data_IF_480579819929
#
_entry.id   IF_480579819929
#
_cell.length_a   1.000
_cell.length_b   1.000
_cell.length_c   1.000
_cell.angle_alpha   90.00
_cell.angle_beta   90.00
_cell.angle_gamma   90.00
#
_symmetry.space_group_name_H-M   'P 1'
#
loop_
_entity.id
_entity.type
_entity.pdbx_description
1 polymer ?
#
# COMPACT_ATOMS: atom_id res chain seq x y z
N UNK A 1 -1.04 5.86 -4.95
CA UNK A 1 -1.51 5.58 -3.57
C UNK A 1 -0.65 4.17 -4.06
N UNK A 2 0.00 4.40 -2.72
CA UNK A 2 0.79 3.02 -2.24
C UNK A 2 0.15 2.20 -0.92
N UNK A 3 0.31 0.79 -0.81
CA UNK A 3 0.20 0.41 0.96
C UNK A 3 1.49 -0.16 0.80
N UNK A 4 2.27 0.97 1.95
CA UNK A 4 3.56 0.33 2.30
C UNK A 4 4.05 -1.08 2.72
N UNK A 5 3.02 -1.45 3.42
CA UNK A 5 2.94 -3.36 3.88
C UNK A 5 2.88 -4.46 2.88
N UNK A 6 2.03 -3.66 1.80
CA UNK A 6 1.97 -4.42 0.34
C UNK A 6 2.57 -4.39 -0.56
N UNK A 7 4.07 -4.97 -0.68
CA UNK A 7 5.00 -4.37 -1.61
C UNK A 7 4.65 -4.69 -3.07
N UNK A 8 4.63 -3.32 -3.62
CA UNK A 8 4.23 -3.36 -5.03
C UNK A 8 2.87 -3.15 -5.34
N UNK A 9 2.11 -2.95 -4.25
CA UNK A 9 0.84 -2.79 -4.43
C UNK A 9 0.36 -0.96 -4.42
N UNK A 10 0.38 -0.53 -6.05
CA UNK A 10 0.68 0.39 -6.47
C UNK A 10 -1.59 0.69 -7.23
N UNK A 11 -2.09 1.85 -7.00
CA UNK A 11 -3.71 2.18 -6.96
C UNK A 11 -3.79 3.81 -7.52
N UNK A 12 -4.89 4.18 -7.89
CA UNK A 12 -5.09 5.23 -8.55
C UNK A 12 -6.20 5.24 -8.43
N UNK A 13 -7.15 6.79 -7.98
CA UNK A 13 -8.53 7.15 -8.18
C UNK A 13 -8.24 8.45 -8.82
N UNK A 14 -9.43 8.88 -9.48
CA UNK A 14 -9.64 10.12 -9.68
C UNK A 14 -9.76 11.34 -8.89
N UNK A 15 -10.82 10.74 -7.82
CA UNK A 15 -10.67 11.54 -6.49
C UNK A 15 -9.87 10.86 -4.93
N UNK A 16 -9.98 11.41 -4.01
CA UNK A 16 -9.63 11.02 -2.59
C UNK A 16 -10.15 9.58 -2.65
N UNK A 17 -11.53 9.66 -2.59
CA UNK A 17 -12.33 8.80 -2.22
C UNK A 17 -12.31 7.49 -3.30
N UNK A 18 -12.20 7.93 -4.06
CA UNK A 18 -12.23 6.89 -5.47
C UNK A 18 -10.56 6.18 -5.07
N UNK A 19 -9.63 6.72 -4.73
CA UNK A 19 -8.30 6.04 -4.64
C UNK A 19 -8.33 5.31 -3.33
N UNK A 20 -8.59 5.31 -2.56
CA UNK A 20 -8.78 5.23 -1.32
C UNK A 20 -9.97 3.82 -1.16
N UNK A 21 -11.62 3.75 -1.85
CA UNK A 21 -11.69 2.39 -2.19
C UNK A 21 -11.07 1.86 -3.21
N UNK A 22 -10.21 1.76 -4.15
CA UNK A 22 -9.53 1.24 -5.12
C UNK A 22 -8.25 0.47 -4.62
N UNK A 23 -7.58 1.25 -3.59
CA UNK A 23 -6.81 0.71 -2.11
C UNK A 23 -7.16 -0.61 -1.78
N UNK A 24 -8.42 -0.26 -1.22
CA UNK A 24 -9.36 -1.47 -0.45
C UNK A 24 -9.15 -2.64 -1.17
N UNK A 25 -10.26 -2.48 -2.47
CA UNK A 25 -9.99 -3.88 -2.94
C UNK A 25 -8.72 -4.32 -3.47
N UNK A 26 -8.22 -3.73 -3.54
CA UNK A 26 -6.48 -4.07 -4.27
C UNK A 26 -5.76 -4.82 -3.11
N UNK A 27 -5.58 -4.10 -1.76
CA UNK A 27 -5.47 -4.96 -0.70
C UNK A 27 -5.92 -6.29 -0.22
N UNK A 28 -7.80 -6.28 -0.58
CA UNK A 28 -8.55 -7.38 -0.39
C UNK A 28 -8.12 -8.61 -1.20
N UNK A 29 -7.87 -8.18 -2.71
CA UNK A 29 -7.21 -8.90 -4.02
C UNK A 29 -5.75 -9.78 -3.33
N UNK A 30 -4.75 -8.82 -2.93
CA UNK A 30 -3.59 -8.70 -2.60
C UNK A 30 -3.54 -10.08 -1.20
N UNK A 31 -3.96 -9.87 -0.58
CA UNK A 31 -4.61 -10.53 0.58
C UNK A 31 -5.08 -12.58 0.44
N UNK A 32 -6.07 -11.88 -1.00
CA UNK A 32 -6.64 -13.32 -1.37
C UNK A 32 -5.38 -14.08 -2.04
N UNK A 33 -4.68 -13.15 -2.65
CA UNK A 33 -3.81 -14.28 -3.34
C UNK A 33 -2.56 -14.87 -2.65
N UNK A 34 -1.97 -14.18 -1.91
CA UNK A 34 -0.82 -14.78 -0.41
C UNK A 34 -1.88 -16.07 -0.16
N UNK A 35 -2.82 -15.74 0.48
CA UNK A 35 -3.86 -16.66 1.16
C UNK A 35 -4.07 -18.37 0.14
N UNK A 36 -4.25 -17.90 -1.29
CA UNK A 36 -4.52 -19.13 -2.25
C UNK A 36 -3.17 -19.67 -2.65
N UNK A 37 -1.57 -19.27 -2.34
CA UNK A 37 -0.49 -19.49 -2.82
C UNK A 37 0.20 -20.07 -1.33
N UNK A 38 -0.94 -20.14 -0.16
CA UNK A 38 -0.26 -20.67 1.19
C UNK A 38 1.11 -19.05 1.90
N UNK A 39 1.10 -18.41 0.94
CA UNK A 39 1.71 -17.54 1.47
C UNK A 39 1.70 -16.78 2.83
N UNK A 40 2.91 -16.13 3.83
CA UNK A 40 2.05 -15.48 4.95
C UNK A 40 1.75 -14.06 4.54
N UNK A 41 0.72 -13.76 5.62
CA UNK A 41 0.40 -12.27 5.23
C UNK A 41 0.89 -11.58 6.46
N UNK A 42 1.67 -10.21 5.64
CA UNK A 42 2.56 -9.62 6.39
C UNK A 42 1.69 -8.39 7.64
N UNK A 43 2.12 -8.65 8.53
CA UNK A 43 1.87 -7.80 9.76
C UNK A 43 2.41 -6.56 9.76
N UNK A 44 2.43 -5.68 10.78
CA UNK A 44 2.98 -4.15 11.09
C UNK A 44 4.16 -4.26 11.51
N UNK A 45 4.65 -5.54 11.99
CA UNK A 45 6.01 -5.07 12.68
C UNK A 45 6.82 -4.78 11.86
N UNK A 46 7.68 -4.11 12.49
CA UNK A 46 8.90 -3.87 11.65
C UNK A 46 8.88 -2.43 10.83
N UNK A 47 7.08 -2.01 10.78
CA UNK A 47 6.85 -0.72 9.59
C UNK A 47 7.06 0.65 9.87
N UNK A 48 8.24 0.88 9.10
CA UNK A 48 8.35 2.34 9.67
C UNK A 48 8.47 3.34 8.70
N UNK A 49 7.21 4.35 8.62
CA UNK A 49 7.12 5.42 7.33
C UNK A 49 7.38 6.84 7.95
N UNK A 50 8.45 7.41 7.08
CA UNK A 50 8.54 9.01 7.48
C UNK A 50 8.44 9.50 5.77
N UNK A 51 8.25 11.00 5.63
CA UNK A 51 8.31 11.22 4.35
C UNK A 51 8.53 13.12 4.89
N UNK A 52 10.75 12.81 4.33
CA UNK A 52 11.48 13.71 4.48
C UNK A 52 11.26 14.73 3.54
N UNK A 53 10.91 16.11 3.63
CA UNK A 53 10.92 17.04 2.46
C UNK A 53 12.30 17.74 2.41
N UNK A 54 13.37 18.10 1.53
CA UNK A 54 14.60 18.67 1.97
C UNK A 54 14.37 19.66 0.71
N UNK A 55 14.52 20.80 1.69
CA UNK A 55 14.28 22.49 0.62
C UNK A 55 16.32 22.43 -0.08
N UNK A 56 16.38 21.81 -1.48
CA UNK A 56 17.88 22.47 -1.72
C UNK A 56 17.84 23.82 -2.25
N UNK A 57 18.28 24.49 -1.01
CA UNK A 57 19.00 26.27 -1.14
C UNK A 57 20.40 25.97 -2.30
N UNK A 58 20.09 26.86 -2.96
CA UNK A 58 21.23 27.35 -4.36
C UNK A 58 22.29 28.53 -3.48
#
# INVERSE_FOLDING_TARGET
MTVPILPGCVTYGKTLDDAIRMAQEAVELYIETLTEKGEEIPDQDGLFEYTLTILAHA
#
